data_IF_437433309631
#
_entry.id   IF_437433309631
#
_cell.length_a   1.000
_cell.length_b   1.000
_cell.length_c   1.000
_cell.angle_alpha   90.00
_cell.angle_beta   90.00
_cell.angle_gamma   90.00
#
_symmetry.space_group_name_H-M   'P 1'
#
loop_
_entity.id
_entity.type
_entity.pdbx_description
1 polymer ?
#
# COMPACT_ATOMS: atom_id res chain seq x y z
N UNK A 1 -24.55 -10.25 2.55
CA UNK A 1 -23.36 -10.33 1.36
C UNK A 1 -21.94 -10.36 2.18
N UNK A 2 -21.30 -11.22 1.22
CA UNK A 2 -19.87 -11.40 1.73
C UNK A 2 -19.34 -9.99 1.74
N UNK A 3 -18.42 -9.55 2.53
CA UNK A 3 -17.85 -8.67 2.65
C UNK A 3 -16.62 -8.06 1.62
N UNK A 4 -16.06 -9.60 1.67
CA UNK A 4 -15.12 -10.22 0.75
C UNK A 4 -15.33 -9.76 -1.18
N UNK A 5 -16.59 -10.18 -1.32
CA UNK A 5 -17.08 -10.21 -2.91
C UNK A 5 -17.70 -7.99 -2.94
N UNK A 6 -17.57 -7.58 -1.98
CA UNK A 6 -17.95 -6.29 -2.28
C UNK A 6 -17.43 -4.94 -2.75
N UNK A 7 -16.99 -5.15 -4.01
CA UNK A 7 -16.46 -4.35 -4.65
C UNK A 7 -17.20 -2.61 -5.10
N UNK A 8 -18.12 -2.66 -4.17
CA UNK A 8 -18.64 -0.87 -3.85
C UNK A 8 -17.12 0.11 -3.59
N UNK A 9 -17.33 1.34 -4.86
CA UNK A 9 -15.97 2.04 -4.78
C UNK A 9 -15.79 2.97 -3.61
N UNK A 10 -16.78 2.82 -3.20
CA UNK A 10 -17.05 4.26 -1.74
C UNK A 10 -15.77 3.74 -0.53
N UNK A 11 -15.11 4.17 0.74
CA UNK A 11 -14.57 3.26 1.37
C UNK A 11 -15.49 3.05 2.05
N UNK A 12 -14.64 1.92 3.03
CA UNK A 12 -15.73 0.96 4.11
C UNK A 12 -15.03 0.43 5.20
N UNK A 13 -14.62 0.91 6.28
CA UNK A 13 -13.73 0.46 6.89
C UNK A 13 -14.10 -1.09 7.16
N UNK A 14 -14.82 -1.88 7.13
CA UNK A 14 -15.09 -3.41 7.73
C UNK A 14 -14.94 -4.07 6.43
N UNK A 15 -14.99 -3.80 5.34
CA UNK A 15 -14.71 -4.19 4.10
C UNK A 15 -12.63 -4.18 4.23
N UNK A 16 -12.39 -3.19 4.11
CA UNK A 16 -10.80 -3.40 4.79
C UNK A 16 -10.67 -4.11 5.87
N UNK A 17 -10.95 -4.18 7.36
CA UNK A 17 -10.65 -5.00 8.21
C UNK A 17 -10.78 -6.59 7.52
N UNK A 18 -11.80 -7.19 6.75
CA UNK A 18 -11.81 -7.78 6.23
C UNK A 18 -10.78 -8.37 5.29
N UNK A 19 -10.77 -7.51 4.20
CA UNK A 19 -9.48 -7.84 3.49
C UNK A 19 -8.20 -8.47 4.07
N UNK A 20 -7.81 -7.21 5.63
CA UNK A 20 -6.60 -6.99 5.82
C UNK A 20 -6.65 -8.59 6.94
N UNK A 21 -7.67 -8.70 7.51
CA UNK A 21 -8.05 -10.34 7.82
C UNK A 21 -7.72 -11.58 6.72
N UNK A 22 -8.34 -11.03 5.67
CA UNK A 22 -7.93 -12.30 4.48
C UNK A 22 -6.74 -11.98 4.36
N UNK A 23 -6.22 -11.28 3.91
CA UNK A 23 -3.92 -11.12 3.75
C UNK A 23 -3.34 -11.52 5.18
N UNK A 24 -3.56 -11.73 6.35
CA UNK A 24 -3.43 -12.54 7.23
C UNK A 24 -3.63 -13.93 7.11
N UNK A 25 -4.62 -14.39 7.03
CA UNK A 25 -4.95 -15.72 7.34
C UNK A 25 -4.20 -16.03 5.55
N UNK A 26 -4.06 -16.11 4.64
CA UNK A 26 -3.50 -16.49 3.71
C UNK A 26 -1.97 -16.38 3.15
N UNK A 27 -1.35 -15.81 4.29
CA UNK A 27 0.11 -15.78 4.70
C UNK A 27 -0.02 -16.80 5.76
N UNK A 28 -0.98 -17.16 6.96
CA UNK A 28 -0.75 -18.32 7.89
C UNK A 28 -0.84 -19.33 7.44
N UNK A 29 -1.65 -19.94 6.22
CA UNK A 29 -2.10 -20.58 5.55
C UNK A 29 -1.13 -21.30 4.66
N UNK A 30 0.29 -20.72 4.04
CA UNK A 30 1.03 -20.39 3.45
C UNK A 30 1.98 -20.72 4.29
N UNK A 31 2.24 -20.34 5.50
CA UNK A 31 3.39 -20.38 6.38
C UNK A 31 3.18 -21.68 6.68
N UNK A 32 2.08 -22.37 7.02
CA UNK A 32 1.81 -23.78 7.75
C UNK A 32 2.40 -24.78 6.43
N UNK A 33 1.95 -24.53 4.80
CA UNK A 33 2.20 -25.00 4.06
C UNK A 33 3.26 -25.37 3.93
N UNK A 34 4.33 -24.19 3.56
CA UNK A 34 5.73 -24.41 3.70
C UNK A 34 6.62 -24.77 4.83
N UNK A 35 5.89 -25.04 5.92
CA UNK A 35 6.55 -25.31 7.25
C UNK A 35 6.62 -27.06 6.86
N UNK A 36 5.26 -27.64 6.90
CA UNK A 36 5.00 -28.85 6.40
C UNK A 36 6.10 -29.28 5.43
N UNK A 37 6.00 -28.62 3.92
CA UNK A 37 7.24 -29.06 3.12
C UNK A 37 8.34 -28.85 3.45
N UNK A 38 9.24 -27.85 4.41
CA UNK A 38 10.60 -27.95 4.66
C UNK A 38 10.63 -28.64 6.05
N UNK A 39 9.86 -29.50 6.66
CA UNK A 39 10.24 -30.53 7.74
C UNK A 39 10.68 -31.56 7.15
N UNK A 40 11.99 -32.04 8.02
CA UNK A 40 12.84 -33.07 7.74
C UNK A 40 14.71 -32.25 6.89
N UNK A 41 13.79 -31.15 6.12
CA UNK A 41 15.22 -30.27 4.96
C UNK A 41 15.42 -29.65 5.30
N UNK A 42 15.09 -28.32 5.92
CA UNK A 42 15.63 -27.15 6.41
C UNK A 42 14.77 -27.17 8.29
N UNK A 43 16.39 -26.29 8.73
CA UNK A 43 16.41 -26.23 9.39
C UNK A 43 15.28 -25.18 10.03
N UNK A 44 14.43 -25.15 11.33
CA UNK A 44 13.85 -23.96 11.90
C UNK A 44 13.19 -24.44 13.07
N UNK A 45 12.65 -23.32 13.88
CA UNK A 45 12.04 -23.46 15.09
C UNK A 45 10.31 -23.86 14.73
N UNK A 46 9.92 -25.13 14.59
CA UNK A 46 8.74 -25.80 14.36
C UNK A 46 7.68 -25.10 15.36
N UNK A 47 7.82 -25.34 16.68
CA UNK A 47 6.83 -24.21 17.58
C UNK A 47 6.43 -23.07 17.41
N UNK A 48 7.64 -21.94 17.32
CA UNK A 48 7.44 -20.53 16.86
C UNK A 48 7.13 -20.29 15.89
N UNK A 49 7.14 -21.07 14.99
CA UNK A 49 6.84 -20.66 13.33
C UNK A 49 5.13 -21.13 13.40
N UNK A 50 4.54 -22.42 14.37
CA UNK A 50 2.89 -23.24 14.07
C UNK A 50 2.47 -21.45 15.09
N UNK A 51 2.89 -20.97 16.15
CA UNK A 51 2.88 -20.21 17.06
C UNK A 51 2.35 -18.80 16.11
N UNK A 52 3.64 -18.30 15.40
CA UNK A 52 3.22 -17.02 14.64
C UNK A 52 2.10 -17.45 13.39
N UNK A 53 2.09 -18.84 12.75
CA UNK A 53 0.81 -19.04 12.17
C UNK A 53 -0.32 -18.43 12.51
N UNK A 54 -0.64 -19.39 13.84
CA UNK A 54 -1.98 -18.85 14.87
C UNK A 54 -2.12 -18.09 14.71
N UNK A 55 -1.27 -16.90 15.25
CA UNK A 55 -1.42 -15.52 15.58
C UNK A 55 -2.08 -14.94 14.72
N UNK A 56 -1.52 -14.85 13.02
CA UNK A 56 -1.76 -14.28 12.00
C UNK A 56 -3.57 -15.06 11.29
N UNK A 57 -3.73 -16.32 11.84
CA UNK A 57 -5.07 -16.70 11.88
C UNK A 57 -6.29 -16.04 12.33
N UNK A 58 -5.51 -15.84 13.49
CA UNK A 58 -6.46 -15.12 14.68
C UNK A 58 -6.51 -13.21 14.51
N UNK A 59 -5.98 -13.08 13.35
CA UNK A 59 -5.91 -11.44 12.84
C UNK A 59 -5.31 -10.61 14.14
N UNK A 60 -3.85 -11.11 14.92
CA UNK A 60 -3.23 -10.14 15.79
C UNK A 60 -2.28 -9.41 14.82
N UNK A 61 -1.98 -8.13 15.03
CA UNK A 61 -1.24 -7.54 13.97
C UNK A 61 0.23 -7.53 14.58
N UNK A 62 0.31 -8.47 13.11
CA UNK A 62 2.50 -8.29 12.69
C UNK A 62 2.96 -7.18 12.31
N UNK A 63 3.88 -6.76 12.46
CA UNK A 63 5.13 -6.04 12.14
C UNK A 63 4.93 -6.19 10.49
N UNK A 64 4.78 -5.06 9.45
CA UNK A 64 4.81 -5.46 7.75
C UNK A 64 6.16 -6.68 7.62
N UNK A 65 7.11 -6.44 8.15
CA UNK A 65 8.15 -7.20 8.25
C UNK A 65 8.07 -8.20 7.84
N UNK A 66 6.93 -9.04 8.71
CA UNK A 66 6.66 -10.60 8.17
C UNK A 66 5.83 -10.92 7.18
N UNK A 67 5.30 -10.07 6.30
CA UNK A 67 5.48 -10.16 4.75
C UNK A 67 6.62 -10.03 4.13
N UNK A 68 7.00 -9.34 4.20
CA UNK A 68 8.42 -9.27 3.65
C UNK A 68 9.60 -10.58 3.89
N UNK A 69 9.91 -11.16 5.20
CA UNK A 69 10.09 -12.10 5.54
C UNK A 69 10.01 -13.49 4.80
N UNK A 70 8.31 -13.42 4.67
CA UNK A 70 7.69 -14.49 3.96
C UNK A 70 8.06 -14.14 2.65
N UNK A 71 7.96 -13.36 1.95
CA UNK A 71 8.03 -13.20 0.66
C UNK A 71 9.67 -13.30 0.34
N UNK A 72 10.72 -12.84 1.23
CA UNK A 72 12.10 -12.96 0.77
C UNK A 72 11.70 -14.96 0.92
N UNK A 73 11.26 -15.83 2.07
CA UNK A 73 11.56 -17.13 1.84
C UNK A 73 10.86 -17.53 0.98
N UNK A 74 10.03 -17.22 0.54
CA UNK A 74 9.58 -18.39 -1.10
C UNK A 74 9.94 -18.16 -1.89
N UNK A 75 10.81 -16.92 -2.13
CA UNK A 75 12.17 -16.58 -3.32
C UNK A 75 13.24 -17.73 -2.88
N UNK A 76 13.53 -17.37 -1.69
CA UNK A 76 14.92 -18.46 -1.31
C UNK A 76 14.48 -19.82 -1.97
N UNK A 77 13.35 -19.93 -1.30
CA UNK A 77 13.41 -21.56 -1.32
C UNK A 77 12.57 -22.17 -3.06
N UNK A 78 12.38 -21.03 -3.39
CA UNK A 78 11.95 -21.66 -5.37
C UNK A 78 13.51 -21.61 -5.69
N UNK A 79 14.53 -20.56 -5.49
CA UNK A 79 15.33 -20.68 -5.81
C UNK A 79 16.79 -21.66 -5.13
N UNK A 80 15.95 -22.40 -4.55
CA UNK A 80 16.83 -23.68 -3.60
C UNK A 80 18.33 -23.14 -2.96
N UNK A 81 17.84 -21.95 -2.23
CA UNK A 81 18.45 -21.46 -0.95
C UNK A 81 18.82 -21.21 -0.45
N UNK A 82 18.60 -22.73 0.70
CA UNK A 82 18.15 -23.65 1.51
C UNK A 82 19.21 -22.76 3.19
N UNK A 83 20.15 -22.38 2.82
CA UNK A 83 20.75 -21.69 4.11
C UNK A 83 19.89 -20.38 4.19
N UNK A 84 19.56 -19.59 3.51
CA UNK A 84 19.11 -18.57 3.62
C UNK A 84 17.45 -18.60 4.05
N UNK A 85 16.84 -19.29 3.44
CA UNK A 85 15.27 -20.09 3.45
C UNK A 85 15.73 -20.56 6.19
N UNK A 86 16.54 -20.68 6.09
CA UNK A 86 16.80 -21.17 7.46
C UNK A 86 16.93 -19.84 8.52
N UNK A 87 17.70 -18.84 8.39
CA UNK A 87 18.41 -17.45 8.05
C UNK A 87 17.04 -16.79 8.66
N UNK A 88 15.37 -17.23 7.85
CA UNK A 88 14.22 -16.53 7.70
C UNK A 88 13.74 -16.94 8.36
N UNK A 89 13.20 -18.21 7.92
CA UNK A 89 12.50 -18.79 9.61
C UNK A 89 12.91 -18.20 11.21
N UNK A 90 14.46 -18.30 11.10
CA UNK A 90 14.95 -17.51 12.77
C UNK A 90 14.27 -16.13 13.00
N UNK A 91 14.71 -15.51 11.79
CA UNK A 91 13.81 -14.24 11.49
C UNK A 91 12.51 -14.51 11.73
N UNK A 92 11.98 -14.68 11.19
CA UNK A 92 10.25 -15.10 11.17
C UNK A 92 9.96 -15.25 12.79
N UNK A 93 10.43 -16.19 13.21
CA UNK A 93 10.32 -17.11 14.53
C UNK A 93 10.55 -15.97 15.62
N UNK A 94 11.28 -14.68 15.58
CA UNK A 94 11.54 -13.82 16.11
C UNK A 94 10.34 -12.56 16.03
N UNK A 95 9.50 -12.69 14.96
CA UNK A 95 8.21 -11.92 15.24
C UNK A 95 7.29 -11.66 15.86
N UNK A 96 6.58 -10.94 16.50
CA UNK A 96 5.83 -10.92 17.52
C UNK A 96 4.59 -9.82 17.48
N UNK A 97 3.67 -10.01 17.90
CA UNK A 97 2.35 -9.46 17.47
C UNK A 97 2.66 -8.07 18.38
N UNK A 98 2.00 -7.09 17.28
CA UNK A 98 1.99 -5.74 18.42
C UNK A 98 0.71 -5.14 18.86
N UNK A 99 0.72 -4.45 20.09
CA UNK A 99 -0.42 -4.05 20.40
C UNK A 99 -0.71 -2.14 19.93
N UNK A 100 -1.91 -1.59 19.55
CA UNK A 100 -1.46 -0.23 19.58
C UNK A 100 -2.06 0.06 18.43
N UNK A 101 -2.41 1.06 18.02
CA UNK A 101 -2.34 1.81 16.49
C UNK A 101 -1.43 2.13 15.79
N UNK A 102 -1.60 2.25 14.43
CA UNK A 102 -0.58 2.95 13.29
C UNK A 102 0.31 3.38 13.93
N UNK A 103 1.77 3.16 13.53
CA UNK A 103 2.88 3.45 14.06
C UNK A 103 3.97 4.11 13.71
N UNK A 104 3.99 5.63 13.54
CA UNK A 104 4.68 6.50 12.92
C UNK A 104 6.17 6.69 13.00
N UNK A 105 7.08 6.26 12.20
CA UNK A 105 8.81 6.22 12.47
C UNK A 105 9.62 6.79 11.31
N UNK A 106 10.44 7.68 11.86
CA UNK A 106 11.59 7.28 10.42
C UNK A 106 12.42 6.70 9.26
N UNK A 107 12.36 6.23 8.53
CA UNK A 107 13.40 4.98 8.16
C UNK A 107 14.47 5.04 8.91
N UNK A 108 15.69 5.47 9.39
CA UNK A 108 16.43 5.27 10.20
C UNK A 108 16.42 5.04 11.34
N UNK A 109 14.86 4.63 11.96
CA UNK A 109 15.26 4.09 13.62
C UNK A 109 15.26 3.08 13.68
N UNK A 110 15.85 2.58 15.03
CA UNK A 110 17.10 1.71 15.07
C UNK A 110 15.62 0.45 15.15
N UNK A 111 14.39 0.50 15.81
CA UNK A 111 13.44 -0.68 15.40
C UNK A 111 13.03 -1.19 14.08
N UNK A 112 13.86 -0.68 13.15
CA UNK A 112 13.73 -0.90 11.65
C UNK A 112 15.28 -1.69 10.79
N UNK A 113 16.19 -1.07 11.85
CA UNK A 113 17.45 -1.53 11.32
C UNK A 113 17.69 -3.17 10.40
N UNK A 114 17.13 -3.96 11.23
CA UNK A 114 17.12 -5.21 11.03
C UNK A 114 16.26 -5.78 9.55
N UNK A 115 15.36 -4.45 9.35
CA UNK A 115 14.63 -4.53 8.16
C UNK A 115 14.69 -3.86 6.93
N UNK A 116 15.58 -2.79 6.94
CA UNK A 116 15.84 -1.71 6.51
C UNK A 116 16.25 -1.87 4.99
N UNK A 117 16.91 -2.92 4.39
CA UNK A 117 17.76 -3.28 3.75
C UNK A 117 16.66 -3.98 2.49
N UNK A 118 15.97 -4.62 3.41
CA UNK A 118 14.72 -5.63 2.84
C UNK A 118 13.92 -4.40 2.61
N UNK A 119 13.38 -3.27 3.29
CA UNK A 119 12.44 -2.28 2.63
C UNK A 119 12.70 -1.71 1.60
N UNK A 120 13.89 -1.46 1.33
CA UNK A 120 14.30 -0.77 -0.03
C UNK A 120 14.48 -1.01 -0.85
N UNK A 121 14.66 -2.68 -0.80
CA UNK A 121 14.78 -3.73 -1.68
C UNK A 121 13.53 -3.83 -2.69
N UNK A 122 12.42 -4.32 -1.49
CA UNK A 122 10.96 -4.57 -1.86
C UNK A 122 9.92 -3.11 -2.42
N UNK A 123 10.84 -2.49 -2.19
CA UNK A 123 10.39 -0.93 -2.75
C UNK A 123 10.70 -0.37 -3.97
N UNK A 124 11.72 -1.28 -4.37
CA UNK A 124 12.62 -1.23 -5.93
C UNK A 124 13.52 -0.28 -5.68
N UNK A 125 14.07 -0.18 -4.64
CA UNK A 125 15.38 0.84 -4.47
C UNK A 125 16.69 -0.46 -4.83
N UNK A 126 16.83 -0.69 -6.01
CA UNK A 126 18.04 -0.86 -7.05
C UNK A 126 19.12 -0.35 -6.58
N UNK A 127 20.07 -0.61 -6.79
CA UNK A 127 21.56 0.68 -7.16
C UNK A 127 21.34 1.57 -8.28
N UNK A 128 20.93 0.19 -9.30
CA UNK A 128 20.90 1.02 -10.83
C UNK A 128 19.00 1.74 -10.66
N UNK A 129 17.92 1.58 -9.92
CA UNK A 129 16.81 2.27 -9.70
C UNK A 129 16.87 3.64 -9.42
N UNK A 130 16.14 4.32 -10.73
CA UNK A 130 15.94 6.00 -10.31
C UNK A 130 15.42 6.27 -8.87
N UNK A 131 14.75 5.33 -8.28
CA UNK A 131 14.05 5.74 -7.43
C UNK A 131 14.45 5.17 -5.75
N UNK A 132 15.28 5.61 -5.21
CA UNK A 132 15.96 5.70 -3.83
C UNK A 132 14.87 5.85 -2.44
N UNK A 133 14.63 5.67 -1.92
CA UNK A 133 14.32 5.79 -0.29
C UNK A 133 15.42 6.16 0.66
N UNK A 134 15.72 7.23 1.60
CA UNK A 134 16.34 8.02 2.35
C UNK A 134 15.79 8.04 3.44
N UNK A 135 16.56 8.22 4.90
CA UNK A 135 15.88 8.20 5.75
C UNK A 135 15.90 10.37 5.78
N UNK A 136 14.53 10.59 6.58
CA UNK A 136 14.63 12.28 6.39
C UNK A 136 15.17 12.99 7.41
N UNK A 137 15.91 14.27 7.18
CA UNK A 137 16.41 14.59 8.10
C UNK A 137 15.30 15.41 9.26
N UNK A 138 16.02 15.48 10.31
CA UNK A 138 15.74 15.41 11.63
C UNK A 138 14.19 16.46 11.27
N UNK A 139 14.67 17.43 11.09
CA UNK A 139 13.79 19.03 11.02
C UNK A 139 12.58 18.45 9.56
N UNK A 140 12.28 17.65 9.03
CA UNK A 140 11.70 16.98 8.33
C UNK A 140 10.70 16.04 8.77
N UNK A 141 10.98 15.05 9.87
CA UNK A 141 10.78 14.09 10.38
C UNK A 141 10.03 14.52 11.26
N UNK A 142 10.05 15.67 12.52
CA UNK A 142 9.61 16.82 13.12
C UNK A 142 8.54 17.56 12.61
N UNK A 143 8.37 18.07 11.56
CA UNK A 143 7.82 18.56 10.84
C UNK A 143 6.68 17.87 10.55
N UNK A 144 6.62 16.32 10.04
CA UNK A 144 5.93 15.36 9.53
C UNK A 144 5.26 14.59 10.48
N UNK A 145 5.85 15.27 11.77
CA UNK A 145 5.18 14.74 13.13
C UNK A 145 4.03 15.65 14.02
N UNK A 146 4.25 16.63 13.45
CA UNK A 146 3.05 17.83 13.38
C UNK A 146 2.43 18.23 12.20
N UNK A 147 2.31 17.69 11.37
CA UNK A 147 1.44 17.60 9.67
C UNK A 147 0.57 16.51 10.27
N UNK A 148 0.98 15.63 10.03
CA UNK A 148 0.49 14.06 10.01
C UNK A 148 -1.22 13.92 10.81
N UNK A 149 -1.16 14.31 12.44
CA UNK A 149 -2.14 14.63 13.13
C UNK A 149 -3.21 15.42 12.89
N UNK A 150 -3.01 16.46 12.05
CA UNK A 150 -3.57 18.06 11.38
C UNK A 150 -4.60 17.20 9.64
N UNK A 151 -3.85 16.60 9.34
CA UNK A 151 -4.54 15.48 7.79
C UNK A 151 -5.03 14.61 8.61
N UNK A 152 -5.05 13.70 9.37
CA UNK A 152 -5.73 12.36 9.97
C UNK A 152 -7.28 13.47 10.85
N UNK A 153 -6.71 14.06 11.21
CA UNK A 153 -8.18 14.97 12.18
C UNK A 153 -9.26 15.38 10.88
N UNK A 154 -8.63 16.16 10.07
CA UNK A 154 -9.13 16.52 8.36
C UNK A 154 -9.92 15.35 7.80
N UNK A 155 -9.28 14.06 7.69
CA UNK A 155 -9.89 13.38 7.29
C UNK A 155 -10.61 12.49 8.27
N UNK A 156 -10.45 12.34 9.36
CA UNK A 156 -11.66 12.28 10.23
C UNK A 156 -13.00 12.69 9.91
N UNK A 157 -12.86 14.57 9.76
CA UNK A 157 -13.15 15.31 10.06
C UNK A 157 -15.14 15.00 8.52
N UNK A 158 -13.85 15.06 7.18
CA UNK A 158 -14.29 15.18 6.32
C UNK A 158 -15.17 14.02 5.76
N UNK A 159 -14.49 13.08 6.06
CA UNK A 159 -14.82 11.38 5.65
C UNK A 159 -14.68 10.76 6.97
N UNK A 160 -15.67 9.70 7.76
CA UNK A 160 -14.82 9.19 8.33
C UNK A 160 -14.66 7.71 7.97
N UNK A 161 -15.15 7.47 7.12
CA UNK A 161 -15.31 5.97 5.90
C UNK A 161 -13.81 5.75 5.50
N UNK A 162 -13.32 6.80 4.99
CA UNK A 162 -11.90 6.95 4.72
C UNK A 162 -10.78 6.54 5.97
N UNK A 163 -11.12 7.50 6.91
CA UNK A 163 -10.37 7.23 8.08
C UNK A 163 -10.17 5.71 8.54
N UNK A 164 -11.57 5.32 8.98
CA UNK A 164 -12.08 3.64 8.93
C UNK A 164 -11.40 2.79 8.08
N UNK A 165 -11.17 3.24 6.90
CA UNK A 165 -10.38 2.37 6.16
C UNK A 165 -9.11 2.26 6.05
N UNK A 166 -8.72 3.29 6.00
CA UNK A 166 -7.22 3.77 6.16
C UNK A 166 -6.70 2.92 7.61
N UNK A 167 -7.11 3.15 8.89
CA UNK A 167 -6.89 2.84 10.30
C UNK A 167 -6.90 1.06 10.29
N UNK A 168 -7.22 0.31 9.26
CA UNK A 168 -7.80 -0.68 9.23
C UNK A 168 -6.76 -1.47 8.08
N UNK A 169 -6.19 -0.73 7.43
CA UNK A 169 -5.44 -1.05 6.12
C UNK A 169 -3.64 -0.79 6.44
N UNK A 170 -3.79 -0.06 7.38
CA UNK A 170 -2.04 0.67 7.16
C UNK A 170 -2.02 0.67 9.05
N UNK A 171 -1.01 -0.41 9.29
CA UNK A 171 -0.14 -0.52 10.38
C UNK A 171 1.15 0.01 11.07
N UNK A 172 1.49 0.57 9.54
CA UNK A 172 3.07 1.20 10.15
C UNK A 172 2.91 2.14 8.76
N UNK A 173 3.92 3.79 8.90
CA UNK A 173 4.01 4.69 8.34
C UNK A 173 5.37 4.96 8.54
N UNK A 174 6.43 4.61 7.44
CA UNK A 174 7.67 4.69 7.55
C UNK A 174 7.84 6.19 6.74
N UNK A 175 8.30 6.82 7.32
CA UNK A 175 9.05 8.43 6.79
C UNK A 175 10.02 8.17 6.34
N UNK A 176 10.39 8.71 4.86
CA UNK A 176 11.48 8.50 3.69
C UNK A 176 11.64 9.89 3.48
N UNK A 177 12.67 10.19 2.60
CA UNK A 177 13.26 11.26 1.64
C UNK A 177 13.47 10.35 0.20
N UNK A 178 13.50 10.99 -0.83
CA UNK A 178 14.00 11.10 -1.94
C UNK A 178 15.34 11.96 -2.43
N UNK A 179 16.05 11.20 -2.90
CA UNK A 179 17.35 11.60 -3.56
C UNK A 179 17.23 12.85 -4.72
N UNK A 180 17.23 14.16 -4.12
CA UNK A 180 16.97 15.18 -4.33
C UNK A 180 17.69 15.96 -6.46
N UNK A 181 18.80 14.79 -6.40
CA UNK A 181 19.64 15.22 -7.50
C UNK A 181 18.92 13.61 -8.39
N UNK A 182 18.13 13.39 -8.43
CA UNK A 182 17.99 12.45 -9.98
C UNK A 182 16.78 12.76 -10.15
N UNK A 183 16.73 13.75 -9.92
CA UNK A 183 15.12 14.42 -10.90
C UNK A 183 13.67 13.92 -10.41
N UNK A 184 13.69 12.61 -9.80
CA UNK A 184 12.41 11.35 -9.70
C UNK A 184 11.94 12.03 -8.61
N UNK A 185 10.57 12.10 -8.09
CA UNK A 185 10.25 12.45 -6.73
C UNK A 185 8.80 11.79 -6.68
N UNK A 186 8.68 11.03 -5.51
CA UNK A 186 7.67 10.54 -5.37
C UNK A 186 7.05 11.06 -4.04
N UNK A 187 5.49 10.61 -3.95
CA UNK A 187 5.10 11.63 -2.78
C UNK A 187 5.09 10.46 -1.63
N UNK A 188 4.77 9.08 -2.37
CA UNK A 188 4.63 7.92 -1.27
C UNK A 188 5.07 6.51 -2.29
N UNK A 189 5.01 5.59 -1.53
CA UNK A 189 4.90 4.21 -2.03
C UNK A 189 4.66 2.69 -1.06
N UNK A 190 3.95 2.18 -1.54
CA UNK A 190 3.59 0.95 -0.98
C UNK A 190 3.35 -0.39 -1.94
N UNK A 191 3.64 -1.42 -1.51
CA UNK A 191 4.67 -2.76 -1.84
C UNK A 191 3.63 -3.77 -0.95
N UNK A 192 2.99 -4.55 -1.83
CA UNK A 192 1.97 -5.97 -1.72
C UNK A 192 2.75 -6.95 -0.44
N UNK A 193 4.58 -6.83 -0.66
CA UNK A 193 5.52 -7.86 0.59
C UNK A 193 5.57 -7.05 1.43
N UNK A 194 4.87 -5.94 1.66
CA UNK A 194 5.37 -5.42 2.80
C UNK A 194 4.09 -4.34 3.12
N UNK A 195 2.48 -5.95 3.14
CA UNK A 195 1.34 -5.44 3.54
C UNK A 195 1.27 -4.48 5.28
N UNK A 196 0.67 -3.58 5.08
CA UNK A 196 0.56 -2.73 6.14
C UNK A 196 1.39 -1.58 6.55
N UNK A 197 2.36 -1.79 5.41
CA UNK A 197 3.39 -0.56 5.95
C UNK A 197 3.13 0.63 4.17
N UNK A 198 3.43 2.14 4.73
CA UNK A 198 3.02 3.13 3.82
C UNK A 198 4.63 3.46 4.17
N UNK A 199 5.65 4.29 2.63
CA UNK A 199 6.55 4.97 2.95
C UNK A 199 5.89 6.20 1.98
N UNK A 200 6.20 7.35 3.11
CA UNK A 200 5.45 8.52 2.48
C UNK A 200 7.12 9.79 2.78
N UNK A 201 7.24 10.38 1.46
CA UNK A 201 8.33 11.36 1.71
C UNK A 201 7.39 12.42 1.83
N UNK A 202 8.33 12.60 3.27
CA UNK A 202 8.39 13.75 4.04
C UNK A 202 9.01 15.44 3.53
N UNK A 203 9.40 15.18 2.76
CA UNK A 203 10.05 16.11 2.17
C UNK A 203 9.72 17.17 1.09
N UNK A 204 7.67 16.65 0.42
CA UNK A 204 7.33 16.89 -0.37
C UNK A 204 5.93 17.47 -0.20
N UNK A 205 5.23 16.69 0.80
CA UNK A 205 3.93 17.54 1.33
C UNK A 205 4.26 18.99 2.07
N UNK A 206 3.39 19.48 1.37
CA UNK A 206 3.19 21.25 1.49
C UNK A 206 2.21 21.83 2.40
N UNK A 207 0.91 20.87 2.99
CA UNK A 207 -0.38 21.43 3.36
C UNK A 207 -0.78 19.92 3.97
N UNK A 208 -1.94 20.39 5.04
CA UNK A 208 -2.62 19.17 5.33
C UNK A 208 -3.16 18.78 4.40
N UNK A 209 -4.01 19.05 3.11
CA UNK A 209 -4.84 19.14 2.28
C UNK A 209 -3.87 17.73 1.22
N UNK A 210 -3.05 18.44 0.75
CA UNK A 210 -2.15 17.19 -0.11
C UNK A 210 -1.82 15.79 1.02
N UNK A 211 -1.11 16.57 1.89
CA UNK A 211 -1.07 15.10 2.75
C UNK A 211 -2.11 13.88 2.61
N UNK A 212 -3.38 14.35 2.61
CA UNK A 212 -4.42 13.90 3.05
C UNK A 212 -4.63 12.78 1.27
N UNK A 213 -4.60 13.31 0.58
CA UNK A 213 -4.39 13.22 -0.54
C UNK A 213 -3.49 11.91 -1.13
N UNK A 214 -2.70 12.72 -0.35
CA UNK A 214 -1.15 10.92 -0.42
C UNK A 214 -1.72 10.17 0.45
N UNK A 215 -2.60 10.03 1.39
CA UNK A 215 -3.00 9.04 2.42
C UNK A 215 -4.05 8.49 1.76
N UNK A 216 -4.69 9.02 0.77
CA UNK A 216 -5.89 8.46 -0.15
C UNK A 216 -5.34 7.52 -1.49
N UNK A 217 -3.98 7.85 -1.67
CA UNK A 217 -3.61 7.35 -2.51
C UNK A 217 -2.96 6.22 -1.94
N UNK A 218 -2.50 6.01 -1.23
CA UNK A 218 -1.29 4.96 -0.63
C UNK A 218 -2.49 4.08 -0.06
N UNK A 219 -3.24 4.50 0.59
CA UNK A 219 -4.46 3.55 1.25
C UNK A 219 -5.56 2.65 0.04
N UNK A 220 -5.74 3.46 -1.15
CA UNK A 220 -6.25 2.80 -2.51
C UNK A 220 -5.48 1.57 -3.07
N UNK A 221 -3.59 1.68 -3.28
CA UNK A 221 -3.05 0.92 -3.34
C UNK A 221 -3.51 -0.26 -2.45
N UNK A 222 -3.21 -0.18 -1.00
CA UNK A 222 -3.44 -1.13 -0.40
C UNK A 222 -4.62 -1.84 -0.28
N UNK A 223 -6.13 -1.06 -0.60
CA UNK A 223 -7.16 -1.49 -0.87
C UNK A 223 -7.20 -2.68 -2.10
N UNK A 224 -6.27 -2.17 -3.44
CA UNK A 224 -6.54 -3.26 -4.36
C UNK A 224 -5.38 -4.64 -4.10
N UNK A 225 -4.38 -3.94 -3.62
CA UNK A 225 -3.92 -5.09 -2.93
C UNK A 225 -4.13 -6.66 -2.47
N UNK A 226 -5.39 -5.77 -1.53
CA UNK A 226 -5.76 -6.62 -0.81
C UNK A 226 -7.54 -7.34 -1.10
N UNK A 227 -8.19 -6.83 -2.42
CA UNK A 227 -8.54 -7.67 -3.44
C UNK A 227 -7.63 -8.65 -4.02
N UNK A 228 -6.54 -8.12 -4.53
CA UNK A 228 -5.66 -9.17 -5.65
C UNK A 228 -4.66 -10.11 -4.98
N UNK A 229 -5.69 -10.57 -3.53
CA UNK A 229 -5.17 -11.89 -2.59
C UNK A 229 -4.69 -13.22 -3.37
N UNK A 230 -6.49 -13.31 -4.43
CA UNK A 230 -6.90 -14.62 -4.50
C UNK A 230 -6.02 -14.63 -6.05
N UNK A 231 -6.19 -13.73 -7.12
CA UNK A 231 -6.00 -13.59 -8.61
C UNK A 231 -5.60 -11.69 -8.78
N UNK A 232 -4.89 -12.04 -9.73
CA UNK A 232 -4.19 -10.54 -10.48
C UNK A 232 -5.26 -9.89 -10.64
N UNK A 233 -5.19 -8.71 -10.93
CA UNK A 233 -6.26 -7.78 -11.38
C UNK A 233 -6.27 -7.24 -12.24
N UNK A 234 -5.52 -7.79 -13.59
CA UNK A 234 -4.77 -7.95 -14.76
C UNK A 234 -4.15 -8.94 -15.02
N UNK A 235 -4.61 -9.46 -16.20
CA UNK A 235 -4.12 -10.31 -17.41
C UNK A 235 -3.04 -10.23 -17.95
N UNK A 236 -3.01 -9.34 -18.59
CA UNK A 236 -1.52 -8.71 -18.92
C UNK A 236 -0.10 -9.08 -18.34
N UNK A 237 0.65 -9.22 -19.70
CA UNK A 237 1.90 -9.93 -19.23
C UNK A 237 2.67 -8.29 -17.95
N UNK A 238 3.55 -8.49 -17.77
CA UNK A 238 4.28 -7.61 -17.33
C UNK A 238 5.52 -6.90 -18.27
N UNK A 239 5.67 -7.52 -19.33
CA UNK A 239 6.47 -7.15 -20.60
C UNK A 239 5.55 -6.38 -21.42
N UNK A 240 4.53 -6.47 -21.16
CA UNK A 240 3.76 -5.47 -22.25
C UNK A 240 3.43 -4.27 -22.37
N UNK A 241 4.10 -3.16 -22.33
CA UNK A 241 4.26 -1.53 -21.98
C UNK A 241 2.92 -1.28 -22.51
N UNK A 242 2.31 -0.18 -22.05
CA UNK A 242 1.36 0.83 -22.56
C UNK A 242 1.90 2.00 -22.20
N UNK A 243 1.49 3.14 -23.25
CA UNK A 243 1.89 4.72 -23.02
C UNK A 243 1.13 4.74 -21.50
N UNK A 244 1.34 5.18 -20.94
CA UNK A 244 0.92 6.21 -19.77
C UNK A 244 1.21 7.67 -19.25
N UNK A 245 -0.57 8.01 -19.16
CA UNK A 245 -0.77 9.59 -18.94
C UNK A 245 0.08 10.06 -17.79
N UNK A 246 0.55 9.34 -16.92
CA UNK A 246 1.04 10.36 -15.79
C UNK A 246 2.52 9.90 -15.72
N UNK A 247 3.38 9.37 -16.54
CA UNK A 247 5.08 9.59 -16.81
C UNK A 247 5.38 9.24 -18.29
N UNK A 248 6.38 9.88 -18.47
CA UNK A 248 7.43 9.66 -20.18
C UNK A 248 6.61 8.01 -20.46
N UNK A 249 7.42 7.27 -19.68
CA UNK A 249 7.66 6.15 -19.85
C UNK A 249 6.69 4.92 -19.96
N UNK A 250 6.76 4.29 -21.03
CA UNK A 250 5.97 3.10 -20.52
C UNK A 250 5.97 2.06 -19.58
N UNK A 251 4.42 1.68 -19.45
CA UNK A 251 4.15 1.05 -18.34
C UNK A 251 3.29 -0.21 -18.11
N UNK A 252 3.93 -1.40 -18.31
CA UNK A 252 2.98 -2.73 -17.90
C UNK A 252 1.84 -2.24 -17.24
N UNK A 253 0.40 -2.95 -17.31
CA UNK A 253 -1.36 -2.40 -17.38
C UNK A 253 -1.76 -2.16 -16.08
N UNK A 254 -0.90 -3.46 -15.39
CA UNK A 254 -1.08 -3.42 -13.49
C UNK A 254 -0.75 -1.84 -13.01
N UNK A 255 0.31 -0.99 -13.66
CA UNK A 255 0.71 -0.43 -13.05
C UNK A 255 -0.42 0.72 -13.58
N UNK A 256 -0.47 0.75 -14.94
CA UNK A 256 -1.58 1.32 -15.07
C UNK A 256 -3.23 1.56 -14.57
N UNK A 257 -3.35 0.15 -14.07
CA UNK A 257 -5.08 -0.23 -13.97
C UNK A 257 -4.60 0.79 -12.32
N UNK A 258 -3.56 0.23 -11.38
CA UNK A 258 -3.89 0.70 -10.22
C UNK A 258 -3.40 2.43 -10.25
N UNK A 259 -3.19 2.72 -10.61
CA UNK A 259 -2.93 4.88 -11.19
C UNK A 259 -4.46 5.17 -11.34
N UNK A 260 -4.91 4.71 -12.28
CA UNK A 260 -6.35 4.75 -12.65
C UNK A 260 -7.25 4.91 -11.66
N UNK A 261 -7.58 3.97 -10.73
CA UNK A 261 -8.34 3.13 -9.68
C UNK A 261 -7.82 4.39 -8.55
N UNK A 262 -6.60 4.67 -8.59
CA UNK A 262 -6.50 5.41 -7.23
C UNK A 262 -6.59 6.78 -8.16
N UNK A 263 -6.31 7.12 -9.29
CA UNK A 263 -6.52 8.71 -9.12
C UNK A 263 -8.35 9.11 -9.03
N UNK A 264 -9.44 7.93 -9.27
CA UNK A 264 -10.37 8.02 -8.80
C UNK A 264 -10.61 8.19 -7.48
N UNK A 265 -10.01 7.48 -6.35
CA UNK A 265 -10.27 7.68 -5.36
C UNK A 265 -9.88 8.92 -4.24
N UNK A 266 -8.82 9.43 -5.34
CA UNK A 266 -8.09 10.79 -4.64
C UNK A 266 -9.07 11.80 -5.51
N UNK A 267 -9.75 12.16 -6.55
CA UNK A 267 -10.58 12.46 -6.74
C UNK A 267 -12.04 13.18 -6.18
N UNK A 268 -12.61 11.49 -5.59
CA UNK A 268 -13.66 11.32 -4.29
C UNK A 268 -12.81 11.88 -2.66
N UNK A 269 -11.72 11.48 -2.70
CA UNK A 269 -11.31 12.12 -1.25
C UNK A 269 -11.37 13.85 -1.51
N UNK A 270 -10.97 14.42 -2.43
CA UNK A 270 -10.70 15.79 -2.73
C UNK A 270 -12.22 16.44 -2.22
N UNK A 271 -13.22 16.25 -3.52
CA UNK A 271 -14.29 16.22 -3.57
C UNK A 271 -15.23 16.02 -2.39
N UNK A 272 -14.87 15.04 -1.04
CA UNK A 272 -15.06 15.20 0.25
C UNK A 272 -14.95 16.09 0.90
N UNK A 273 -13.80 16.32 0.50
CA UNK A 273 -12.97 17.64 1.69
C UNK A 273 -13.78 18.86 1.05
N UNK A 274 -13.49 19.05 -0.41
CA UNK A 274 -14.43 20.43 -0.30
C UNK A 274 -16.29 20.51 0.02
N UNK A 275 -16.61 19.30 0.07
CA UNK A 275 -17.74 19.50 0.49
C UNK A 275 -18.48 19.57 2.11
N UNK A 276 -17.14 19.03 2.69
CA UNK A 276 -17.17 19.40 4.58
C UNK A 276 -17.46 20.67 5.08
N UNK A 277 -17.05 21.67 4.23
CA UNK A 277 -16.52 23.17 4.46
C UNK A 277 -15.77 23.90 5.72
N UNK A 278 -14.91 22.37 5.54
CA UNK A 278 -13.63 22.94 6.83
C UNK A 278 -12.36 23.15 6.21
N UNK A 279 -12.08 23.40 5.05
CA UNK A 279 -11.25 24.59 4.14
C UNK A 279 -11.39 25.53 4.11
N UNK A 280 -10.40 26.21 4.32
CA UNK A 280 -9.84 27.51 4.18
C UNK A 280 -10.36 28.30 3.07
N UNK A 281 -9.72 29.36 2.04
CA UNK A 281 -9.92 29.69 0.62
C UNK A 281 -8.69 28.66 -0.14
N UNK A 282 -7.44 29.04 0.72
CA UNK A 282 -6.09 28.21 -0.17
C UNK A 282 -6.35 26.88 0.01
N UNK A 283 -7.11 26.19 1.04
CA UNK A 283 -7.06 24.63 1.30
C UNK A 283 -7.72 24.39 -0.12
N UNK A 284 -9.68 25.04 0.24
CA UNK A 284 -10.20 24.80 -1.35
C UNK A 284 -10.01 24.93 -2.76
N UNK A 285 -8.90 26.01 -2.80
CA UNK A 285 -8.30 26.40 -4.39
C UNK A 285 -7.46 24.98 -4.61
N UNK A 286 -6.64 24.22 -3.68
CA UNK A 286 -5.30 23.29 -3.77
C UNK A 286 -6.91 22.11 -3.54
N UNK A 287 -7.78 21.34 -3.25
CA UNK A 287 -8.67 20.14 -3.06
C UNK A 287 -9.01 20.85 -4.51
N UNK A 288 -9.58 21.37 -5.06
CA UNK A 288 -10.17 21.96 -6.43
C UNK A 288 -9.26 21.70 -7.59
N UNK A 289 -7.94 22.01 -7.41
CA UNK A 289 -7.11 21.78 -8.09
C UNK A 289 -6.79 20.04 -8.15
N UNK A 290 -6.59 19.72 -7.32
CA UNK A 290 -6.05 18.39 -7.43
C UNK A 290 -6.90 17.78 -7.73
N UNK A 291 -8.51 17.45 -7.44
CA UNK A 291 -9.48 16.75 -7.58
C UNK A 291 -9.78 16.89 -9.46
N UNK A 292 -9.43 18.00 -10.11
CA UNK A 292 -9.59 18.15 -11.54
C UNK A 292 -8.29 17.30 -12.06
N UNK A 293 -6.89 17.18 -11.27
CA UNK A 293 -5.90 16.66 -11.65
C UNK A 293 -6.45 15.47 -12.08
N UNK A 294 -7.30 14.77 -10.58
CA UNK A 294 -7.33 13.19 -10.99
C UNK A 294 -8.56 12.75 -11.76
N UNK A 295 -9.19 13.59 -11.98
CA UNK A 295 -10.32 13.08 -12.94
C UNK A 295 -9.54 13.03 -14.25
N UNK A 296 -8.99 14.09 -14.41
CA UNK A 296 -8.32 13.90 -15.87
C UNK A 296 -7.51 12.66 -15.98
N UNK A 297 -6.80 12.23 -14.76
CA UNK A 297 -5.54 11.10 -14.60
C UNK A 297 -6.61 10.33 -14.49
N UNK A 298 -7.82 9.61 -13.97
CA UNK A 298 -8.79 8.79 -13.97
C UNK A 298 -8.88 8.45 -15.73
N UNK A 299 -9.93 9.52 -16.15
CA UNK A 299 -10.54 9.70 -17.66
C UNK A 299 -9.21 8.79 -18.45
N UNK A 300 -7.73 9.65 -18.91
CA UNK A 300 -6.36 9.17 -19.40
C UNK A 300 -6.22 7.75 -19.04
N UNK A 301 -5.91 7.28 -17.80
CA UNK A 301 -5.70 6.04 -17.41
C UNK A 301 -6.81 5.23 -18.06
N UNK A 302 -8.07 5.42 -17.84
CA UNK A 302 -9.50 5.02 -18.28
C UNK A 302 -9.66 4.29 -19.58
N UNK A 303 -9.15 5.14 -20.05
CA UNK A 303 -8.98 4.94 -21.75
C UNK A 303 -8.34 3.62 -22.36
N UNK A 304 -6.76 3.97 -21.70
CA UNK A 304 -6.28 2.87 -21.63
C UNK A 304 -6.37 1.14 -21.42
N UNK A 305 -6.80 1.34 -20.00
CA UNK A 305 -7.59 0.08 -19.66
C UNK A 305 -8.56 -0.54 -20.38
N UNK A 306 -9.61 0.59 -21.02
CA UNK A 306 -10.68 0.32 -21.69
C UNK A 306 -10.08 -0.35 -22.99
N UNK A 307 -9.65 0.05 -23.57
CA UNK A 307 -8.25 -0.56 -24.62
C UNK A 307 -7.55 -1.59 -24.69
N UNK A 308 -6.49 -1.77 -23.70
CA UNK A 308 -5.85 -2.75 -23.78
C UNK A 308 -5.36 -3.62 -22.49
N UNK A 309 -6.62 -3.04 -21.67
CA UNK A 309 -6.69 -4.33 -20.35
C UNK A 309 -7.72 -5.70 -20.27
N UNK A 310 -6.86 -6.45 -20.15
CA UNK A 310 -7.38 -7.99 -20.25
C UNK A 310 -7.78 -8.07 -18.66
N UNK A 311 -8.98 -7.61 -17.66
CA UNK A 311 -9.37 -7.72 -16.24
C UNK A 311 -9.70 -9.05 -15.70
N UNK A 312 -9.29 -9.78 -14.67
CA UNK A 312 -9.80 -10.29 -14.46
C UNK A 312 -11.33 -10.13 -13.73
N UNK A 313 -12.17 -10.93 -13.64
CA UNK A 313 -14.05 -10.36 -12.76
C UNK A 313 -13.48 -9.95 -11.36
N UNK A 314 -12.86 -9.62 -10.66
CA UNK A 314 -12.59 -8.91 -9.82
C UNK A 314 -12.02 -7.72 -10.17
N UNK A 315 -11.11 -7.56 -11.12
CA UNK A 315 -10.30 -6.16 -11.39
C UNK A 315 -11.40 -5.57 -12.43
N UNK A 316 -12.71 -6.11 -13.21
CA UNK A 316 -13.43 -5.61 -14.13
C UNK A 316 -14.68 -5.19 -13.11
N UNK A 317 -14.78 -5.69 -11.77
CA UNK A 317 -16.35 -4.99 -11.16
C UNK A 317 -15.42 -3.98 -10.39
N UNK A 318 -14.08 -4.10 -10.15
CA UNK A 318 -13.82 -2.77 -9.27
C UNK A 318 -13.16 -1.69 -10.06
N UNK A 319 -12.86 -1.61 -11.39
CA UNK A 319 -12.76 -0.76 -12.33
C UNK A 319 -14.30 -0.35 -13.11
N UNK A 320 -15.12 -1.21 -12.88
CA UNK A 320 -16.26 -0.69 -13.14
C UNK A 320 -17.50 -0.05 -12.42
N UNK A 321 -17.00 -0.32 -10.69
CA UNK A 321 -17.51 0.20 -10.03
C UNK A 321 -17.14 1.88 -9.78
N UNK A 322 -15.86 2.25 -10.18
CA UNK A 322 -14.90 3.23 -10.49
C UNK A 322 -15.36 3.88 -11.18
N UNK A 323 -15.59 3.32 -12.47
CA UNK A 323 -15.95 3.94 -13.60
C UNK A 323 -17.76 4.55 -13.68
N UNK A 324 -18.01 3.94 -12.81
CA UNK A 324 -20.09 3.93 -12.69
C UNK A 324 -20.24 5.44 -11.38
N UNK A 325 -19.10 5.18 -10.42
CA UNK A 325 -19.08 6.21 -9.78
C UNK A 325 -18.68 7.67 -10.03
N UNK A 326 -17.57 7.89 -11.08
CA UNK A 326 -16.94 8.68 -11.23
C UNK A 326 -17.56 9.53 -12.76
N UNK A 327 -18.69 8.54 -13.05
CA UNK A 327 -19.78 9.38 -14.40
C UNK A 327 -21.09 9.85 -13.58
N UNK A 328 -21.59 9.72 -12.25
CA UNK A 328 -22.38 9.82 -11.69
C UNK A 328 -21.95 11.31 -11.06
N UNK A 329 -21.02 12.19 -11.66
CA UNK A 329 -20.87 13.47 -11.37
C UNK A 329 -21.29 14.21 -10.43
N UNK A 330 -20.93 13.28 -8.88
CA UNK A 330 -21.17 13.74 -7.78
C UNK A 330 -19.53 14.26 -7.28
#
# INVERSE_FOLDING_TARGET
MNLLDDFRFLPDGARARALDLRMRRSLAESLDHIAERCAGHVRFDVPAIAGLSQALARGELLPPSTFGLYSDLVIALSEDRLADAEALFVSLACEQPRQGATRVIPFDHPGLAAHRERYSRMMGCEPDSDFVILPPSPERAERFERELPQAMALMRAATPALADEFDALVSELVMVSGEERRGYQFDGGSCYMLWGALFLNVGLSRSPVALLEVLAHESAHMLLYGFAAEEALVLNDDDELYPSPLRIDERPMDGIYHATYVSARMHWAMGRLLESGLLDAAGRDEAGAAREADARNFAAGDEVVRRHGRLTATGDALMSAARAWMASGR
#
